data_IF_713120127844
#
_entry.id   IF_713120127844
#
_cell.length_a   1.000
_cell.length_b   1.000
_cell.length_c   1.000
_cell.angle_alpha   90.00
_cell.angle_beta   90.00
_cell.angle_gamma   90.00
#
_symmetry.space_group_name_H-M   'P 1'
#
loop_
_entity.id
_entity.type
_entity.pdbx_description
1 polymer ?
#
# COMPACT_ATOMS: atom_id res chain seq x y z
N UNK A 1 14.28 -3.64 17.14
CA UNK A 1 14.20 -4.55 16.26
C UNK A 1 12.41 -4.79 15.76
N UNK A 2 12.02 -3.57 15.64
CA UNK A 2 10.61 -3.03 15.24
C UNK A 2 9.58 -4.23 15.61
N UNK A 3 8.74 -4.55 16.18
CA UNK A 3 7.04 -4.90 16.54
C UNK A 3 6.76 -4.96 15.30
N UNK A 4 6.51 -6.22 14.60
CA UNK A 4 5.65 -6.83 13.70
C UNK A 4 4.30 -6.03 13.86
N UNK A 5 3.65 -5.92 12.64
CA UNK A 5 2.44 -5.67 12.92
C UNK A 5 1.21 -6.70 13.25
N UNK A 6 0.52 -6.72 14.21
CA UNK A 6 -0.15 -7.54 14.79
C UNK A 6 -1.27 -7.87 14.07
N UNK A 7 -1.30 -8.82 13.63
CA UNK A 7 -3.01 -8.66 12.33
C UNK A 7 -4.00 -9.75 13.04
N UNK A 8 -3.49 -10.10 14.59
CA UNK A 8 -4.31 -11.06 15.42
C UNK A 8 -6.13 -10.52 15.57
N UNK A 9 -6.16 -9.21 15.57
CA UNK A 9 -7.46 -8.56 16.00
C UNK A 9 -8.08 -8.16 14.21
N UNK A 10 -7.57 -8.32 13.57
CA UNK A 10 -7.68 -7.47 12.21
C UNK A 10 -8.43 -8.74 11.17
N UNK A 11 -9.60 -8.85 10.11
CA UNK A 11 -9.57 -9.36 9.49
C UNK A 11 -8.91 -8.81 8.16
N UNK A 12 -8.35 -9.89 7.45
CA UNK A 12 -7.84 -9.66 6.30
C UNK A 12 -8.70 -9.84 5.46
N UNK A 13 -8.51 -8.70 4.17
CA UNK A 13 -9.69 -8.39 2.99
C UNK A 13 -9.20 -8.84 1.78
N UNK A 14 -8.06 -8.62 1.48
CA UNK A 14 -6.84 -9.31 0.18
C UNK A 14 -5.78 -8.86 0.22
N UNK A 15 -4.92 -9.13 -0.71
CA UNK A 15 -3.69 -8.35 -1.52
C UNK A 15 -4.34 -7.02 -2.09
N UNK A 16 -3.34 -6.30 -1.50
CA UNK A 16 -3.91 -4.72 -2.77
C UNK A 16 -2.11 -4.22 -3.21
N UNK A 17 -2.19 -4.02 -4.34
CA UNK A 17 -0.68 -3.28 -4.87
C UNK A 17 -0.75 -1.74 -5.45
N UNK A 18 -0.12 -0.80 -5.17
CA UNK A 18 -0.18 0.57 -5.91
C UNK A 18 1.14 0.71 -6.77
N UNK A 19 0.71 1.36 -7.41
CA UNK A 19 2.11 1.79 -8.43
C UNK A 19 2.01 2.98 -9.09
N UNK A 20 2.99 3.94 -9.04
CA UNK A 20 2.92 5.69 -10.09
C UNK A 20 4.39 4.84 -10.72
N UNK A 21 4.61 5.84 -11.97
CA UNK A 21 5.90 5.74 -12.83
C UNK A 21 5.35 4.75 -14.17
N UNK A 22 5.96 5.46 -15.15
CA UNK A 22 6.03 5.09 -16.50
C UNK A 22 6.90 4.81 -16.89
N UNK A 23 7.55 4.50 -17.95
CA UNK A 23 8.64 4.24 -18.91
C UNK A 23 9.48 5.67 -19.04
N UNK A 24 9.00 6.60 -19.08
CA UNK A 24 9.32 7.76 -19.40
C UNK A 24 9.70 8.80 -17.38
N UNK A 25 8.97 8.19 -16.58
CA UNK A 25 8.80 9.19 -15.96
C UNK A 25 9.91 9.84 -14.92
N UNK A 26 10.89 9.39 -15.32
CA UNK A 26 11.96 9.26 -14.55
C UNK A 26 13.08 10.84 -14.96
N UNK A 27 12.17 10.79 -16.39
CA UNK A 27 12.81 12.31 -16.85
C UNK A 27 12.55 13.53 -16.31
N UNK A 28 11.45 13.29 -15.87
CA UNK A 28 10.45 14.46 -15.28
C UNK A 28 9.96 14.32 -14.63
N UNK A 29 9.96 13.74 -13.48
CA UNK A 29 9.47 13.93 -12.05
C UNK A 29 10.41 13.32 -11.13
N UNK A 30 10.15 13.82 -9.86
CA UNK A 30 11.27 13.47 -8.47
C UNK A 30 10.73 12.16 -7.95
N UNK A 31 11.82 11.22 -7.67
CA UNK A 31 11.48 10.09 -6.95
C UNK A 31 10.27 9.85 -5.83
N UNK A 32 10.42 11.16 -5.25
CA UNK A 32 9.17 11.51 -4.20
C UNK A 32 7.46 11.67 -4.43
N UNK A 33 7.63 12.11 -5.51
CA UNK A 33 6.01 12.08 -6.83
C UNK A 33 5.66 10.98 -6.20
N UNK A 34 6.74 9.60 -7.32
CA UNK A 34 6.25 8.45 -7.46
C UNK A 34 5.86 7.79 -6.40
N UNK A 35 6.68 8.05 -5.28
CA UNK A 35 6.59 7.64 -4.09
C UNK A 35 5.26 7.73 -3.52
N UNK A 36 5.13 9.02 -3.47
CA UNK A 36 3.72 9.39 -2.51
C UNK A 36 2.17 9.09 -4.06
N UNK A 37 2.32 8.57 -5.17
CA UNK A 37 1.18 8.49 -6.33
C UNK A 37 1.17 7.37 -6.00
N UNK A 38 2.12 6.02 -5.72
CA UNK A 38 1.74 4.45 -5.30
C UNK A 38 1.37 4.14 -4.45
N UNK A 39 1.99 5.10 -3.18
CA UNK A 39 1.02 4.86 -1.71
C UNK A 39 -0.66 5.70 -2.00
N UNK A 40 -0.74 6.55 -2.48
CA UNK A 40 -2.08 7.21 -2.80
C UNK A 40 -2.48 5.92 -3.37
N UNK A 41 -2.10 5.36 -4.58
CA UNK A 41 -2.88 4.34 -5.13
C UNK A 41 -3.25 2.48 -4.42
N UNK A 42 -2.18 2.59 -3.76
CA UNK A 42 -2.85 1.27 -3.19
C UNK A 42 -3.83 1.67 -1.69
N UNK A 43 -3.64 2.80 -1.11
CA UNK A 43 -4.42 3.42 -0.14
C UNK A 43 -6.37 3.42 -0.92
N UNK A 44 -6.03 3.94 -2.01
CA UNK A 44 -7.58 3.66 -2.58
C UNK A 44 -8.13 2.68 -3.07
N UNK A 45 -7.13 1.49 -3.72
CA UNK A 45 -7.57 -0.05 -3.71
C UNK A 45 -7.66 -0.63 -2.21
N UNK A 46 -7.00 -0.14 -1.12
CA UNK A 46 -7.50 -0.97 -0.12
C UNK A 46 -8.96 -0.41 0.91
N UNK A 47 -9.12 0.94 0.77
CA UNK A 47 -10.50 1.72 1.02
C UNK A 47 -11.50 1.27 -0.04
N UNK A 48 -11.49 0.50 -1.69
CA UNK A 48 -12.35 -0.15 -2.13
C UNK A 48 -12.52 -1.38 -1.85
N UNK A 49 -11.98 -2.00 -0.43
CA UNK A 49 -12.39 -3.13 -0.28
C UNK A 49 -12.46 -3.26 1.09
N UNK A 50 -12.78 -1.93 1.61
CA UNK A 50 -13.32 -1.55 2.93
C UNK A 50 -12.44 -1.97 4.20
N UNK A 51 -10.84 -2.10 3.47
CA UNK A 51 -9.88 -1.69 4.45
C UNK A 51 -9.43 -0.64 5.22
N UNK A 52 -9.02 -0.73 6.01
CA UNK A 52 -8.46 0.67 7.13
C UNK A 52 -6.99 0.27 7.20
N UNK A 53 -6.29 -0.50 7.63
CA UNK A 53 -4.79 -0.65 7.48
C UNK A 53 -4.81 -1.26 6.15
N UNK A 54 -3.16 -1.12 5.66
CA UNK A 54 -2.55 -1.90 4.84
C UNK A 54 -1.26 -2.05 5.56
N UNK A 55 -0.75 -3.66 5.09
CA UNK A 55 0.76 -3.99 5.95
C UNK A 55 1.30 -4.22 4.62
N UNK A 56 2.51 -3.61 4.33
CA UNK A 56 3.47 -3.43 3.25
C UNK A 56 4.49 -4.33 3.63
N UNK A 57 4.17 -5.36 2.41
CA UNK A 57 5.42 -6.33 2.43
C UNK A 57 6.97 -5.60 2.04
N UNK A 58 7.11 -5.13 0.82
CA UNK A 58 8.23 -4.46 0.81
C UNK A 58 8.11 -3.14 -0.45
N UNK A 59 8.31 -2.05 -0.57
CA UNK A 59 8.55 -1.42 -1.95
C UNK A 59 9.22 -2.45 -3.04
N UNK A 60 8.77 -2.43 -3.97
CA UNK A 60 9.79 -2.47 -4.97
C UNK A 60 10.21 -1.48 -5.79
N UNK A 61 11.76 -1.01 -5.76
CA UNK A 61 12.36 0.15 -6.08
C UNK A 61 12.74 -0.13 -7.78
N UNK A 62 12.23 0.56 -8.76
CA UNK A 62 12.61 0.22 -10.27
C UNK A 62 13.21 1.80 -10.22
N UNK A 63 14.25 2.24 -10.80
CA UNK A 63 14.63 3.49 -11.90
C UNK A 63 13.50 4.15 -12.33
N UNK A 64 12.48 3.78 -12.74
CA UNK A 64 11.66 4.04 -13.82
C UNK A 64 10.05 4.08 -13.25
N UNK A 65 9.59 3.66 -11.92
CA UNK A 65 8.42 3.42 -11.55
C UNK A 65 8.61 2.86 -10.22
N UNK A 66 7.67 3.20 -9.34
CA UNK A 66 7.92 2.76 -7.88
C UNK A 66 6.38 1.96 -7.71
N UNK A 67 6.63 0.44 -7.07
CA UNK A 67 5.55 -0.02 -6.84
C UNK A 67 5.39 -0.65 -5.45
N UNK A 68 4.29 -0.53 -5.27
CA UNK A 68 3.89 -1.10 -3.31
C UNK A 68 3.27 -2.11 -3.22
N UNK A 69 3.33 -3.40 -2.81
CA UNK A 69 2.65 -4.57 -2.55
C UNK A 69 2.61 -5.03 -1.25
N UNK A 70 0.89 -4.99 -0.78
CA UNK A 70 0.73 -5.40 0.80
C UNK A 70 -0.80 -6.19 0.91
N UNK A 71 -0.84 -6.40 2.23
CA UNK A 71 -1.70 -7.02 2.21
C UNK A 71 -3.22 -6.11 3.19
N UNK A 72 -4.72 -6.05 2.61
CA UNK A 72 -5.33 -5.14 2.90
C UNK A 72 -5.92 -5.78 4.32
N UNK A 73 -6.27 -4.82 5.62
CA UNK A 73 -6.88 -5.50 7.09
C UNK A 73 -7.94 -4.64 6.82
N UNK A 74 -9.08 -5.20 7.70
CA UNK A 74 -10.10 -4.31 8.38
C UNK A 74 -9.75 -4.37 10.51
N UNK A 75 -9.48 -3.50 10.84
CA UNK A 75 -9.02 -3.68 12.27
C UNK A 75 -9.98 -3.24 13.18
N UNK A 76 -10.60 -1.68 12.90
CA UNK A 76 -11.30 -1.07 13.59
C UNK A 76 -12.94 -1.21 13.68
N UNK A 77 -13.29 -1.69 12.53
CA UNK A 77 -14.60 -2.12 13.07
C UNK A 77 -15.05 -3.60 13.00
N UNK A 78 -14.51 -4.62 13.46
CA UNK A 78 -14.32 -6.00 14.13
C UNK A 78 -14.95 -5.67 15.78
N UNK A 79 -14.73 -4.26 16.48
CA UNK A 79 -15.60 -4.64 17.74
C UNK A 79 -17.02 -3.61 17.68
N UNK A 80 -17.64 -4.29 16.56
CA UNK A 80 -19.19 -3.99 17.20
C UNK A 80 -19.99 -5.39 17.01
N UNK A 81 -20.23 -6.06 17.98
CA UNK A 81 -20.79 -7.15 18.24
C UNK A 81 -21.54 -7.01 19.26
#
# INVERSE_FOLDING_TARGET
>A
MDSGFNADDCLWLGEVTGSEGHWYSYLFFANDVLIQGALHDIKNRANQLGADTVYMITPQDFATSFTVVGNAYQCHEIITK
#
